data_IF_434356410080
#
_entry.id   IF_434356410080
#
_cell.length_a   1.000
_cell.length_b   1.000
_cell.length_c   1.000
_cell.angle_alpha   90.00
_cell.angle_beta   90.00
_cell.angle_gamma   90.00
#
_symmetry.space_group_name_H-M   'P 1'
#
loop_
_entity.id
_entity.type
_entity.pdbx_description
1 polymer ?
#
# COMPACT_ATOMS: atom_id res chain seq x y z
N UNK A 1 -5.25 21.26 0.73
CA UNK A 1 -5.43 19.98 1.11
C UNK A 1 -5.65 18.62 0.53
N UNK A 2 -6.74 18.45 0.13
CA UNK A 2 -7.40 16.92 -0.80
C UNK A 2 -6.17 16.21 -1.51
N UNK A 3 -5.38 17.52 -2.30
CA UNK A 3 -4.54 16.71 -3.39
C UNK A 3 -3.30 16.60 -2.87
N UNK A 4 -2.72 17.10 -1.46
CA UNK A 4 -1.65 16.31 -0.78
C UNK A 4 -2.01 14.78 -0.58
N UNK A 5 -2.83 14.64 0.08
CA UNK A 5 -3.48 13.36 0.46
C UNK A 5 -3.31 12.05 -1.02
N UNK A 6 -3.96 12.94 -2.33
CA UNK A 6 -4.01 11.99 -2.76
C UNK A 6 -2.58 11.31 -3.68
N UNK A 7 -1.76 12.63 -3.62
CA UNK A 7 -0.31 12.45 -4.13
C UNK A 7 0.55 11.87 -3.36
N UNK A 8 0.37 11.89 -1.78
CA UNK A 8 1.13 11.12 -1.21
C UNK A 8 0.42 9.62 -1.03
N UNK A 9 -0.73 9.29 -1.18
CA UNK A 9 -1.17 7.72 -0.94
C UNK A 9 -0.98 7.06 -2.62
N UNK A 10 -1.04 8.08 -3.87
CA UNK A 10 -0.65 7.77 -4.97
C UNK A 10 0.73 7.21 -5.09
N UNK A 11 1.89 7.99 -4.62
CA UNK A 11 3.42 7.97 -4.43
C UNK A 11 3.22 6.83 -3.39
N UNK A 12 2.82 6.44 -2.40
CA UNK A 12 2.75 5.24 -1.62
C UNK A 12 2.79 4.00 -2.77
N UNK A 13 1.70 3.98 -2.96
CA UNK A 13 1.44 2.82 -3.94
C UNK A 13 2.36 2.44 -4.86
N UNK A 14 2.72 3.57 -5.59
CA UNK A 14 3.51 3.27 -5.99
C UNK A 14 5.11 2.83 -6.10
N UNK A 15 5.82 3.65 -4.89
CA UNK A 15 6.58 3.09 -3.88
C UNK A 15 6.53 1.61 -3.58
N UNK A 16 5.30 1.14 -3.19
CA UNK A 16 5.08 -0.26 -1.76
C UNK A 16 5.22 -1.07 -3.45
N UNK A 17 4.51 -0.78 -4.57
CA UNK A 17 4.53 -1.73 -5.52
C UNK A 17 5.45 -2.33 -6.44
N UNK A 18 6.66 -1.10 -6.26
CA UNK A 18 7.91 -0.76 -7.24
C UNK A 18 8.59 -2.03 -6.18
N UNK A 19 8.29 -1.82 -4.71
CA UNK A 19 9.21 -2.17 -3.91
C UNK A 19 8.67 -3.96 -3.60
N UNK A 20 7.43 -4.44 -4.07
CA UNK A 20 7.21 -6.24 -4.16
C UNK A 20 7.17 -6.47 -5.54
N UNK A 21 7.25 -5.48 -6.39
CA UNK A 21 7.73 -6.09 -7.93
C UNK A 21 9.28 -6.40 -8.17
N UNK A 22 10.17 -5.53 -7.27
CA UNK A 22 11.18 -5.53 -7.43
C UNK A 22 11.60 -6.55 -6.43
N UNK A 23 11.43 -7.24 -5.27
CA UNK A 23 11.42 -8.32 -4.49
C UNK A 23 11.64 -9.92 -5.30
N UNK A 24 10.33 -9.61 -6.35
CA UNK A 24 9.57 -10.73 -7.03
C UNK A 24 10.47 -11.25 -7.88
N UNK A 25 11.33 -9.77 -9.12
CA UNK A 25 12.04 -10.05 -9.52
C UNK A 25 13.52 -10.60 -9.07
N UNK A 26 14.09 -9.86 -7.91
CA UNK A 26 15.05 -10.37 -7.58
C UNK A 26 15.05 -11.67 -6.75
N UNK A 27 14.03 -12.53 -6.37
CA UNK A 27 14.06 -13.80 -6.36
C UNK A 27 14.04 -14.47 -7.44
N UNK A 28 13.51 -14.25 -8.51
CA UNK A 28 13.69 -14.72 -9.60
C UNK A 28 15.08 -14.66 -10.19
N UNK A 29 15.46 -13.90 -10.46
CA UNK A 29 16.86 -13.82 -10.31
C UNK A 29 17.94 -14.35 -9.49
N UNK A 30 17.94 -14.57 -8.35
CA UNK A 30 18.45 -15.26 -7.59
C UNK A 30 18.42 -16.76 -7.42
N UNK A 31 17.75 -17.55 -8.36
CA UNK A 31 17.52 -19.16 -8.22
C UNK A 31 18.88 -19.61 -8.68
N UNK A 32 18.81 -20.83 -8.25
CA UNK A 32 18.27 -21.27 -7.39
C UNK A 32 18.34 -21.17 -5.88
N UNK A 33 17.76 -20.88 -4.86
CA UNK A 33 17.42 -20.60 -3.93
C UNK A 33 17.78 -21.34 -2.61
N UNK A 34 19.39 -20.98 -2.81
CA UNK A 34 20.29 -21.85 -1.54
C UNK A 34 20.67 -20.82 -0.43
N UNK A 35 20.67 -21.60 1.00
CA UNK A 35 21.24 -20.73 1.86
C UNK A 35 22.31 -20.99 1.92
N UNK A 36 23.03 -20.09 0.95
CA UNK A 36 24.71 -20.09 0.70
C UNK A 36 25.26 -18.90 0.77
N UNK A 37 26.46 -18.30 0.49
CA UNK A 37 26.97 -17.63 0.75
C UNK A 37 27.21 -16.92 -0.93
N UNK A 38 27.24 -17.70 -1.65
CA UNK A 38 26.92 -17.75 -3.53
C UNK A 38 25.23 -17.29 -3.85
N UNK A 39 24.25 -17.61 -3.39
CA UNK A 39 23.16 -17.22 -3.60
C UNK A 39 22.64 -15.86 -2.98
N UNK A 40 23.66 -15.20 -2.03
CA UNK A 40 23.65 -13.94 -0.90
C UNK A 40 24.20 -13.15 -2.33
N UNK A 41 25.64 -13.35 -2.64
CA UNK A 41 26.32 -12.37 -3.94
C UNK A 41 25.14 -12.67 -5.18
N UNK A 42 24.43 -13.72 -5.34
CA UNK A 42 22.95 -13.29 -6.75
C UNK A 42 22.16 -12.23 -6.19
N UNK A 43 21.42 -12.22 -5.03
CA UNK A 43 20.30 -11.16 -4.43
C UNK A 43 21.41 -10.31 -4.66
N UNK A 44 22.49 -10.02 -3.94
CA UNK A 44 22.61 -8.75 -4.04
C UNK A 44 23.16 -8.02 -5.38
N UNK A 45 24.25 -8.95 -6.37
CA UNK A 45 24.05 -8.70 -7.85
C UNK A 45 23.37 -8.76 -8.55
N UNK A 46 21.81 -8.66 -8.22
CA UNK A 46 20.60 -8.67 -9.15
C UNK A 46 20.34 -7.09 -8.99
N UNK A 47 20.00 -6.30 -10.23
CA UNK A 47 20.02 -4.56 -9.94
C UNK A 47 18.32 -4.37 -9.37
N UNK A 48 17.62 -5.33 -9.02
CA UNK A 48 16.11 -5.55 -8.87
C UNK A 48 16.17 -5.38 -7.14
N UNK A 49 16.88 -5.74 -6.52
CA UNK A 49 17.08 -5.80 -4.89
C UNK A 49 17.31 -4.58 -4.73
N UNK A 50 18.34 -3.44 -5.16
CA UNK A 50 18.43 -1.96 -5.13
C UNK A 50 16.87 -1.44 -5.52
N UNK A 51 16.22 -1.31 -6.35
CA UNK A 51 14.78 -1.22 -6.88
C UNK A 51 13.99 -1.41 -5.91
N UNK A 52 13.86 -2.71 -4.97
CA UNK A 52 13.08 -2.90 -3.80
C UNK A 52 13.62 -1.88 -2.69
N UNK A 53 15.16 -1.24 -2.30
CA UNK A 53 15.23 -0.42 -1.72
C UNK A 53 14.95 1.03 -1.45
N UNK A 54 14.65 1.24 -2.71
CA UNK A 54 14.01 2.69 -3.27
C UNK A 54 13.31 2.68 -2.98
N UNK A 55 12.34 1.89 -3.42
CA UNK A 55 10.74 1.70 -3.30
C UNK A 55 10.82 1.82 -1.93
N UNK A 56 11.26 1.01 -0.92
CA UNK A 56 10.86 0.68 0.38
C UNK A 56 11.28 1.97 1.28
N UNK A 57 12.52 2.64 0.68
CA UNK A 57 12.74 3.95 1.97
C UNK A 57 11.90 4.90 1.27
N UNK A 58 11.57 5.04 -0.21
CA UNK A 58 10.36 5.91 -0.29
C UNK A 58 8.85 6.04 0.11
N UNK A 59 8.90 4.38 0.03
CA UNK A 59 7.60 4.27 0.74
C UNK A 59 7.62 4.89 2.30
N UNK A 60 8.32 4.60 3.30
CA UNK A 60 8.80 4.72 4.31
C UNK A 60 8.49 6.56 4.73
N UNK A 61 9.41 7.24 3.65
CA UNK A 61 9.24 8.92 4.24
C UNK A 61 8.04 9.13 4.11
N UNK A 62 7.37 8.68 2.49
CA UNK A 62 5.91 8.80 2.04
C UNK A 62 5.10 8.75 3.42
N UNK A 63 4.75 7.90 3.80
CA UNK A 63 3.96 7.12 4.74
C UNK A 63 4.41 7.88 5.99
N UNK A 64 5.15 8.11 6.68
CA UNK A 64 5.57 9.34 7.54
C UNK A 64 5.49 11.03 7.46
N UNK A 65 5.49 11.01 6.21
CA UNK A 65 4.77 12.35 5.81
C UNK A 65 3.33 12.38 5.98
N UNK A 66 2.83 10.89 5.30
CA UNK A 66 1.40 11.59 5.40
C UNK A 66 0.75 11.26 7.05
N UNK A 67 1.29 10.92 7.81
CA UNK A 67 1.01 10.08 8.91
C UNK A 67 0.69 11.31 10.04
N UNK A 68 2.20 12.49 9.41
CA UNK A 68 1.86 13.68 10.26
C UNK A 68 0.70 14.72 9.39
N UNK A 69 -0.42 14.47 8.79
CA UNK A 69 -0.81 15.18 8.32
C UNK A 69 -2.57 14.55 7.83
N UNK A 70 -2.64 12.94 7.61
CA UNK A 70 -3.31 12.48 7.53
C UNK A 70 -4.32 11.37 8.88
N UNK A 71 -5.57 11.98 8.41
CA UNK A 71 -6.28 10.93 10.27
C UNK A 71 -5.96 9.46 9.27
N UNK A 72 -5.35 8.53 10.80
CA UNK A 72 -5.21 7.28 11.00
C UNK A 72 -6.21 6.54 9.90
N UNK A 73 -7.48 6.29 9.86
CA UNK A 73 -8.77 5.97 9.87
C UNK A 73 -8.79 5.97 8.16
N UNK A 74 -8.35 7.30 7.50
CA UNK A 74 -8.50 6.53 5.66
C UNK A 74 -6.95 5.99 5.55
N UNK A 75 -5.86 6.81 6.05
CA UNK A 75 -4.47 6.48 5.73
C UNK A 75 -4.35 4.75 6.00
N UNK A 76 -4.99 4.01 6.75
CA UNK A 76 -5.06 2.90 7.05
C UNK A 76 -5.74 1.89 6.04
N UNK A 77 -7.23 2.59 5.71
CA UNK A 77 -7.84 2.18 4.46
C UNK A 77 -6.65 2.13 3.06
N UNK A 78 -6.29 3.47 2.56
CA UNK A 78 -6.07 3.28 1.20
C UNK A 78 -4.84 2.68 1.37
N UNK A 79 -4.00 2.44 2.50
CA UNK A 79 -2.80 1.16 2.71
C UNK A 79 -2.49 0.30 2.01
N UNK A 80 -4.51 -0.58 2.22
CA UNK A 80 -4.40 -1.84 1.99
C UNK A 80 -5.12 -1.98 -0.04
N UNK A 81 -4.97 -0.62 -0.36
CA UNK A 81 -5.14 -0.65 -1.82
C UNK A 81 -3.90 -0.92 -2.58
N UNK A 82 -2.64 -0.93 -1.69
CA UNK A 82 -1.65 -1.25 -2.49
C UNK A 82 -1.48 -2.59 -3.19
N UNK A 83 -2.34 -3.75 -2.09
CA UNK A 83 -2.17 -4.83 -2.64
C UNK A 83 -3.33 -5.82 -3.37
N UNK A 84 -3.90 -4.81 -3.90
CA UNK A 84 -4.71 -4.38 -5.11
C UNK A 84 -3.82 -4.01 -6.19
N UNK A 85 -3.42 -3.34 -6.18
CA UNK A 85 -2.05 -2.64 -7.32
C UNK A 85 -1.16 -3.97 -7.43
N UNK A 86 -0.28 -4.31 -6.64
CA UNK A 86 0.98 -5.20 -6.56
C UNK A 86 0.13 -6.59 -7.33
N UNK A 87 -1.26 -6.77 -6.79
CA UNK A 87 -1.79 -8.35 -7.33
C UNK A 87 -2.11 -8.02 -8.77
N UNK A 88 -2.47 -6.85 -9.65
CA UNK A 88 -2.84 -6.45 -10.87
C UNK A 88 -1.54 -6.78 -11.53
N UNK A 89 -0.25 -5.66 -10.72
CA UNK A 89 0.66 -5.65 -11.61
C UNK A 89 1.50 -7.15 -11.40
N UNK A 90 1.46 -7.74 -11.10
CA UNK A 90 1.96 -9.08 -10.76
C UNK A 90 1.34 -10.47 -11.61
N UNK A 91 0.24 -9.89 -11.90
CA UNK A 91 -0.91 -10.46 -12.77
C UNK A 91 0.19 -10.24 -14.62
N UNK A 92 -0.19 -8.63 -14.44
CA UNK A 92 0.14 -8.01 -15.66
C UNK A 92 1.80 -9.15 -16.52
N UNK A 93 2.78 -8.73 -15.19
CA UNK A 93 4.19 -8.85 -15.51
C UNK A 93 4.83 -10.47 -15.41
N UNK A 94 4.07 -11.12 -14.26
CA UNK A 94 4.69 -11.83 -14.42
C UNK A 94 3.62 -13.47 -15.05
N UNK A 95 2.44 -12.97 -15.39
CA UNK A 95 1.56 -13.98 -15.77
C UNK A 95 1.01 -14.99 -15.17
N UNK A 96 0.84 -14.45 -13.68
CA UNK A 96 0.45 -14.97 -12.68
C UNK A 96 -0.76 -15.28 -12.75
N UNK A 97 -1.85 -16.60 -11.96
CA UNK A 97 -2.67 -17.04 -12.35
C UNK A 97 -3.57 -15.90 -10.99
N UNK A 98 -4.46 -15.31 -11.68
CA UNK A 98 -5.65 -15.12 -10.75
C UNK A 98 -6.25 -16.32 -10.64
N UNK A 99 -6.16 -16.88 -9.31
CA UNK A 99 -6.84 -17.47 -8.65
C UNK A 99 -8.64 -17.25 -8.18
N UNK A 100 -9.30 -18.20 -7.88
CA UNK A 100 -10.19 -17.72 -7.34
C UNK A 100 -10.35 -17.18 -5.95
N UNK A 101 -9.79 -17.53 -5.03
CA UNK A 101 -9.23 -16.77 -3.94
C UNK A 101 -8.42 -15.33 -3.85
N UNK A 102 -7.98 -15.47 -4.42
CA UNK A 102 -7.23 -13.63 -5.15
C UNK A 102 -8.39 -12.83 -5.57
N UNK A 103 -9.46 -12.92 -6.14
CA UNK A 103 -10.30 -12.54 -6.20
C UNK A 103 -11.42 -12.26 -5.23
N UNK A 104 -11.69 -13.48 -4.42
CA UNK A 104 -12.54 -13.46 -3.27
C UNK A 104 -11.71 -12.05 -2.55
N UNK A 105 -10.73 -12.52 -1.92
CA UNK A 105 -9.60 -11.68 -1.31
C UNK A 105 -9.78 -9.96 -1.67
N UNK A 106 -9.40 -9.75 -2.96
CA UNK A 106 -9.64 -8.55 -3.31
C UNK A 106 -10.95 -8.06 -3.05
N UNK A 107 -11.81 -8.34 -3.59
CA UNK A 107 -13.32 -8.09 -3.50
C UNK A 107 -13.46 -7.36 -1.94
N UNK A 108 -13.30 -8.59 -1.13
CA UNK A 108 -13.38 -8.24 0.37
C UNK A 108 -12.67 -6.53 1.02
N UNK A 109 -11.27 -6.55 0.49
CA UNK A 109 -10.82 -5.57 0.63
C UNK A 109 -11.38 -4.42 0.09
N UNK A 110 -11.36 -4.06 -1.26
CA UNK A 110 -12.18 -3.41 -1.84
C UNK A 110 -13.83 -3.25 -1.07
N UNK A 111 -14.61 -4.03 -0.77
CA UNK A 111 -15.75 -4.21 0.18
C UNK A 111 -15.47 -3.02 1.74
N UNK A 112 -14.19 -3.63 2.17
CA UNK A 112 -13.84 -2.75 3.37
C UNK A 112 -13.34 -1.48 3.47
N UNK A 113 -12.68 -1.31 2.48
CA UNK A 113 -12.56 -0.06 1.92
C UNK A 113 -13.40 1.12 1.97
N UNK A 114 -14.84 0.41 0.82
CA UNK A 114 -15.49 1.11 0.69
C UNK A 114 -16.55 1.50 2.07
N UNK A 115 -16.93 0.82 2.92
CA UNK A 115 -17.54 0.74 4.02
C UNK A 115 -16.62 1.79 4.95
N UNK A 116 -15.44 1.62 5.16
CA UNK A 116 -14.88 2.51 6.01
C UNK A 116 -14.76 4.20 5.58
N UNK A 117 -14.75 4.19 3.98
CA UNK A 117 -14.97 5.75 3.55
C UNK A 117 -16.14 6.16 3.60
N UNK A 118 -17.35 5.25 3.77
CA UNK A 118 -18.85 5.43 4.26
C UNK A 118 -19.27 5.87 5.93
N UNK A 119 -18.44 5.49 6.58
CA UNK A 119 -18.53 5.71 8.26
C UNK A 119 -17.65 7.27 8.15
N UNK A 120 -16.59 7.46 8.02
CA UNK A 120 -16.02 9.06 8.14
C UNK A 120 -16.89 10.17 7.31
N UNK A 121 -17.43 9.65 6.14
CA UNK A 121 -18.37 10.60 5.67
C UNK A 121 -19.86 11.23 6.37
N UNK A 122 -19.88 9.98 7.17
CA UNK A 122 -21.33 9.90 8.43
C UNK A 122 -20.62 10.42 9.51
N UNK A 123 -19.16 10.48 10.06
CA UNK A 123 -18.64 11.44 11.45
C UNK A 123 -17.99 12.67 11.03
N UNK A 124 -17.92 13.13 9.78
CA UNK A 124 -17.44 14.22 9.22
C UNK A 124 -18.97 15.17 9.28
N UNK A 125 -20.21 14.59 9.12
CA UNK A 125 -21.48 15.21 9.01
C UNK A 125 -21.93 15.28 10.48
N UNK A 126 -22.06 14.43 11.28
CA UNK A 126 -22.72 14.95 12.54
C UNK A 126 -21.60 15.42 13.39
N UNK A 127 -20.46 15.64 13.01
CA UNK A 127 -19.53 16.81 13.96
C UNK A 127 -20.23 18.15 13.37
N UNK A 128 -20.50 18.66 12.51
CA UNK A 128 -20.92 19.85 11.59
C UNK A 128 -22.15 20.37 12.10
N UNK A 129 -23.39 19.22 13.02
CA UNK A 129 -24.68 19.84 13.11
C UNK A 129 -24.95 19.45 14.76
N UNK A 130 -24.00 19.25 15.68
CA UNK A 130 -23.78 19.27 17.02
C UNK A 130 -23.53 21.12 16.87
N UNK A 131 -25.03 22.00 17.57
CA UNK A 131 -24.23 23.38 17.96
C UNK A 131 -23.98 23.31 19.11
N UNK A 132 -22.93 24.18 19.36
CA UNK A 132 -21.99 24.14 20.86
C UNK A 132 -23.19 24.42 21.92
N UNK A 133 -23.37 23.12 23.08
CA UNK A 133 -24.20 23.00 23.92
C UNK A 133 -23.25 23.93 24.76
N UNK A 134 -23.45 24.96 25.40
CA UNK A 134 -22.88 25.97 26.12
C UNK A 134 -22.82 25.49 27.68
N UNK A 135 -21.77 24.79 28.40
CA UNK A 135 -21.89 24.31 29.86
C UNK A 135 -22.69 25.38 30.74
N UNK A 136 -24.10 25.30 30.83
CA UNK A 136 -25.13 25.80 31.64
C UNK A 136 -24.52 25.70 32.98
N UNK A 137 -23.80 27.14 33.65
CA UNK A 137 -23.34 27.65 34.46
C UNK A 137 -23.36 26.27 36.14
#
# INVERSE_FOLDING_TARGET
MKRFYILGFLALIIFDTLAQVSFKFASVHAEPLTMDVAWLVRVFGAPWIYGAFVGYIGAFFTWMTLLKYAPVGPAFAASHLELISVTLISVWLFDDTLTLPKIIGGALIIAGILCLARSEDKESKQVEVEPAQAPVS
#
